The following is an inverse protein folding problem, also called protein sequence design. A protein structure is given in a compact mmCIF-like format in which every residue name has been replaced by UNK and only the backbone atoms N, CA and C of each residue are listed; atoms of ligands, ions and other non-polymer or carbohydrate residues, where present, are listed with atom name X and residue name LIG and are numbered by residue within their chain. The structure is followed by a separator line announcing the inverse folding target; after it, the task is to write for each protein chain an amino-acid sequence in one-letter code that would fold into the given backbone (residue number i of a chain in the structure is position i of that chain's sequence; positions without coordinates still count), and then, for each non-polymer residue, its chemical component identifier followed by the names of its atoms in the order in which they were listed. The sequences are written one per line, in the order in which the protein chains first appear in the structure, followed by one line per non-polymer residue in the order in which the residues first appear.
data_IF_586919446269
#
_entry.id   IF_586919446269
#
_cell.length_a   1.000
_cell.length_b   1.000
_cell.length_c   1.000
_cell.angle_alpha   90.00
_cell.angle_beta   90.00
_cell.angle_gamma   90.00
#
_symmetry.space_group_name_H-M   'P 1'
#
loop_
_entity.id
_entity.type
_entity.pdbx_description
1 polymer ?
#
# COMPACT_ATOMS: atom_id res chain seq x y z
N UNK A 1 -11.65 -8.51 10.74
CA UNK A 1 -12.66 -7.57 10.44
C UNK A 1 -12.46 -6.86 9.36
N UNK A 2 -13.11 -6.38 8.04
CA UNK A 2 -12.64 -5.30 7.29
C UNK A 2 -12.24 -4.07 8.20
N UNK A 3 -11.53 -3.21 7.89
CA UNK A 3 -10.71 -2.01 8.39
C UNK A 3 -11.59 -0.78 7.10
N UNK A 4 -12.10 0.28 8.66
CA UNK A 4 -12.77 1.27 7.77
C UNK A 4 -11.36 2.26 6.87
N UNK A 5 -11.84 3.01 5.78
CA UNK A 5 -10.83 3.99 5.35
C UNK A 5 -9.48 5.02 6.32
N UNK A 6 -10.10 5.01 7.40
CA UNK A 6 -9.29 6.01 8.36
C UNK A 6 -8.42 5.21 9.19
N UNK A 7 -8.97 4.06 9.64
CA UNK A 7 -8.04 2.95 10.27
C UNK A 7 -6.98 2.49 9.38
N UNK A 8 -6.96 2.08 7.93
CA UNK A 8 -5.94 1.87 7.15
C UNK A 8 -5.04 3.01 6.93
N UNK A 9 -5.61 4.29 6.85
CA UNK A 9 -4.71 5.21 6.61
C UNK A 9 -3.67 5.57 7.86
N UNK A 10 -4.52 5.29 9.04
CA UNK A 10 -3.58 5.84 10.56
C UNK A 10 -2.33 4.42 10.71
N UNK A 11 -3.13 3.58 10.41
CA UNK A 11 -1.93 1.96 9.93
C UNK A 11 -0.75 2.40 9.24
N UNK A 12 -1.10 2.81 8.54
CA UNK A 12 0.00 3.30 6.81
C UNK A 12 0.73 4.13 7.55
N UNK A 13 0.19 5.22 8.02
CA UNK A 13 1.15 6.49 8.75
C UNK A 13 1.98 5.73 9.97
N UNK A 14 1.50 4.73 10.76
CA UNK A 14 2.34 4.12 11.64
C UNK A 14 3.49 3.08 11.46
N UNK A 15 3.13 2.51 10.38
CA UNK A 15 4.06 1.91 9.69
C UNK A 15 5.44 2.14 8.73
N UNK A 16 5.13 3.68 8.44
CA UNK A 16 6.05 4.85 8.25
C UNK A 16 7.04 5.45 9.12
N UNK A 17 6.27 5.97 10.25
CA UNK A 17 6.79 6.29 11.51
C UNK A 17 7.54 5.56 12.52
N UNK A 18 7.39 4.37 12.13
CA UNK A 18 7.61 3.26 13.32
C UNK A 18 9.22 2.78 12.42
N UNK A 19 9.35 2.92 11.26
CA UNK A 19 10.05 2.80 10.72
C UNK A 19 11.17 3.65 9.64
N UNK A 20 10.89 4.81 9.34
CA UNK A 20 11.20 6.18 9.49
C UNK A 20 11.48 6.05 7.83
N UNK A 21 11.98 7.22 7.27
CA UNK A 21 12.12 7.85 5.77
C UNK A 21 10.88 8.55 5.59
N UNK A 22 10.95 9.29 4.33
CA UNK A 22 9.53 10.39 3.79
C UNK A 22 8.75 9.23 3.21
N UNK A 23 7.34 9.91 3.26
CA UNK A 23 6.09 9.23 2.25
C UNK A 23 6.75 8.40 1.32
N UNK A 24 7.29 9.81 0.50
CA UNK A 24 7.89 9.17 -0.98
C UNK A 24 8.12 8.15 -1.01
N UNK A 25 9.22 7.77 -0.29
CA UNK A 25 9.98 6.18 -0.06
C UNK A 25 9.35 5.32 0.18
N UNK A 26 7.58 5.60 0.19
CA UNK A 26 6.80 4.39 0.17
C UNK A 26 5.77 4.49 -0.39
N UNK A 27 5.47 2.93 -1.17
CA UNK A 27 4.60 2.72 -2.49
C UNK A 27 3.04 2.43 -1.70
N UNK A 28 2.20 2.47 -1.89
CA UNK A 28 0.89 2.54 -1.37
C UNK A 28 -0.03 2.04 -2.70
N UNK A 29 -0.31 0.83 -2.73
CA UNK A 29 -1.50 0.45 -3.79
C UNK A 29 -2.57 -0.27 -3.41
N UNK A 30 -3.29 -1.00 -4.39
CA UNK A 30 -4.75 -1.89 -3.92
C UNK A 30 -4.34 -3.01 -4.86
N UNK A 31 -5.44 -4.16 -4.37
CA UNK A 31 -5.21 -5.45 -5.07
C UNK A 31 -6.25 -6.33 -4.33
N UNK A 32 -6.02 -7.55 -4.72
CA UNK A 32 -7.08 -8.65 -4.29
C UNK A 32 -5.98 -9.72 -3.84
N UNK A 33 -4.99 -9.90 -4.14
CA UNK A 33 -3.36 -10.74 -3.67
C UNK A 33 -2.54 -9.76 -3.31
N UNK A 34 -2.10 -8.99 -2.03
CA UNK A 34 -1.40 -8.46 -1.59
C UNK A 34 0.15 -9.16 -1.60
N UNK A 35 -0.13 -10.30 -1.41
CA UNK A 35 1.37 -11.46 -1.24
C UNK A 35 1.93 -11.32 -3.22
N UNK A 36 1.20 -11.73 -3.63
CA UNK A 36 1.23 -11.81 -4.67
C UNK A 36 1.90 -10.24 -5.62
N UNK A 37 1.58 -9.45 -5.41
CA UNK A 37 1.86 -7.94 -5.71
C UNK A 37 3.09 -7.48 -4.91
N UNK A 38 3.31 -7.72 -3.58
CA UNK A 38 4.17 -7.58 -2.65
C UNK A 38 5.61 -8.51 -3.12
N UNK A 39 5.44 -9.80 -3.03
CA UNK A 39 6.60 -10.23 -3.32
C UNK A 39 7.16 -11.14 -4.79
N UNK A 40 5.91 -11.35 -5.46
CA UNK A 40 5.86 -11.96 -7.13
C UNK A 40 6.85 -10.69 -7.48
N UNK A 41 5.80 -9.56 -7.81
CA UNK A 41 5.75 -8.15 -8.78
C UNK A 41 6.71 -7.48 -8.24
N UNK A 42 6.70 -6.67 -7.21
CA UNK A 42 7.55 -5.85 -6.63
C UNK A 42 8.67 -6.39 -5.77
N UNK A 43 8.81 -8.04 -5.56
CA UNK A 43 9.47 -8.16 -5.23
C UNK A 43 10.64 -7.57 -3.91
N UNK A 44 9.73 -7.26 -3.00
CA UNK A 44 10.14 -6.60 -1.76
C UNK A 44 10.65 -7.78 -1.13
N UNK A 45 11.87 -7.44 -0.59
CA UNK A 45 12.23 -8.48 0.80
C UNK A 45 11.58 -9.23 1.53
N UNK A 46 11.33 -10.37 2.41
CA UNK A 46 10.75 -10.69 3.31
C UNK A 46 11.30 -10.10 4.57
N UNK A 47 12.48 -9.73 4.40
CA UNK A 47 12.92 -8.46 5.70
C UNK A 47 12.74 -7.37 5.45
N UNK A 48 12.08 -6.97 4.45
CA UNK A 48 11.66 -5.31 4.06
C UNK A 48 10.64 -5.14 4.88
N UNK A 49 10.12 -3.55 4.92
CA UNK A 49 9.31 -3.04 5.51
C UNK A 49 8.08 -2.78 4.63
N UNK A 50 6.97 -3.48 4.99
CA UNK A 50 5.53 -3.72 4.38
C UNK A 50 4.43 -4.08 5.62
N UNK A 51 3.27 -4.12 4.81
CA UNK A 51 1.99 -4.26 5.27
C UNK A 51 0.75 -4.44 4.41
N UNK A 52 -0.05 -5.07 4.95
CA UNK A 52 -1.61 -5.14 4.06
C UNK A 52 -2.42 -4.93 4.93
N UNK A 53 -3.67 -4.85 4.71
CA UNK A 53 -5.09 -4.31 5.28
C UNK A 53 -5.63 -4.92 4.29
N UNK A 54 -6.93 -5.55 5.04
CA UNK A 54 -8.21 -5.58 4.28
C UNK A 54 -9.45 -4.42 4.34
N UNK A 55 -9.46 -3.60 3.16
CA UNK A 55 -10.58 -2.76 3.53
C UNK A 55 -11.97 -3.29 3.59
N UNK A 56 -12.81 -2.37 3.74
CA UNK A 56 -14.52 -3.03 3.78
C UNK A 56 -15.22 -3.20 2.25
N UNK A 57 -14.52 -2.67 1.27
CA UNK A 57 -14.98 -2.60 -0.21
C UNK A 57 -13.75 -2.07 -0.93
N UNK A 58 -14.30 -2.23 -2.35
CA UNK A 58 -12.77 -1.64 -3.43
C UNK A 58 -13.14 -0.27 -3.36
N UNK A 59 -14.39 0.75 -3.21
CA UNK A 59 -13.84 2.07 -2.78
C UNK A 59 -13.22 2.97 -1.69
N UNK A 60 -13.93 1.71 -0.50
CA UNK A 60 -12.54 2.24 0.14
C UNK A 60 -11.05 2.15 0.15
N UNK A 61 -10.55 1.07 -0.64
CA UNK A 61 -9.18 0.49 -0.87
C UNK A 61 -8.94 2.08 -1.80
N UNK A 62 -9.40 1.76 -2.65
CA UNK A 62 -9.38 3.02 -3.41
C UNK A 62 -9.18 4.68 -2.70
N UNK A 63 -9.94 4.68 -2.01
CA UNK A 63 -10.02 5.85 -1.26
C UNK A 63 -8.66 6.12 -0.29
N UNK A 64 -8.33 5.03 0.30
CA UNK A 64 -7.18 5.00 1.06
C UNK A 64 -5.82 5.45 -0.01
N UNK A 65 -5.72 4.66 -1.24
CA UNK A 65 -4.32 5.02 -2.14
C UNK A 65 -4.61 6.14 -2.28
N UNK A 66 -5.50 7.11 -2.82
CA UNK A 66 -5.78 8.44 -3.25
C UNK A 66 -5.58 9.09 -2.23
N UNK A 67 -5.90 8.80 -0.94
CA UNK A 67 -5.52 9.89 -0.02
C UNK A 67 -4.08 10.08 0.71
N UNK A 68 -3.59 8.67 0.32
CA UNK A 68 -1.75 8.22 0.73
C UNK A 68 -1.36 9.45 -0.69
N UNK A 69 -1.56 9.10 -1.67
CA UNK A 69 -0.75 9.72 -3.14
C UNK A 69 -1.04 11.50 -3.08
N UNK A 70 -1.71 11.65 -2.56
CA UNK A 70 -3.00 13.16 -2.32
C UNK A 70 -2.08 13.93 -1.52
N UNK A 71 -2.08 13.37 -0.18
CA UNK A 71 -1.72 13.77 0.91
C UNK A 71 -0.39 13.49 1.53
N UNK A 72 0.30 12.49 1.19
CA UNK A 72 1.43 11.87 1.50
C UNK A 72 2.18 11.85 0.58
N UNK A 73 2.05 12.27 -0.49
CA UNK A 73 2.75 12.03 -1.68
C UNK A 73 3.72 10.44 -1.29
N UNK A 74 3.06 9.58 -1.41
CA UNK A 74 3.42 8.21 -1.80
C UNK A 74 3.04 7.80 -2.88
N UNK A 75 4.57 7.14 -3.40
CA UNK A 75 4.07 6.41 -4.94
C UNK A 75 2.69 5.46 -5.07
N UNK A 76 2.26 5.41 -5.99
CA UNK A 76 1.05 4.52 -6.33
C UNK A 76 0.38 4.43 -7.84
N UNK A 77 0.03 3.54 -7.78
CA UNK A 77 -0.52 3.23 -9.45
C UNK A 77 -2.05 4.18 -9.12
N UNK A 78 -1.94 4.64 -10.20
CA UNK A 78 -3.44 5.55 -10.47
C UNK A 78 -4.33 4.51 -11.48
N UNK A 79 -4.41 3.41 -11.34
CA UNK A 79 -5.40 2.72 -12.14
C UNK A 79 -5.34 0.93 -11.83
N UNK A 80 -4.74 0.68 -10.83
CA UNK A 80 -5.46 -0.88 -10.56
C UNK A 80 -6.02 -1.24 -9.54
N UNK A 81 -6.95 -1.98 -10.27
CA UNK A 81 -7.75 -2.58 -9.46
C UNK A 81 -9.26 -2.56 -10.03
N UNK A 82 -9.79 -4.02 -9.94
CA UNK A 82 -11.40 -4.05 -10.20
C UNK A 82 -12.07 -4.19 -8.86
N UNK A 83 -13.34 -4.34 -9.33
CA UNK A 83 -14.32 -4.36 -8.03
C UNK A 83 -14.04 -5.47 -7.01
N UNK A 84 -12.82 -6.35 -7.05
CA UNK A 84 -12.51 -7.65 -6.10
C UNK A 84 -10.79 -6.87 -5.38
N UNK A 85 -10.92 -5.82 -5.49
CA UNK A 85 -9.47 -5.08 -5.38
C UNK A 85 -9.66 -4.24 -3.59
N UNK A 86 -10.02 -5.16 -2.32
CA UNK A 86 -10.55 -4.80 -0.85
C UNK A 86 -8.98 -4.38 -0.13
N UNK A 87 -7.72 -5.28 -0.90
CA UNK A 87 -6.64 -5.06 0.00
C UNK A 87 -5.74 -3.87 -0.44
N UNK A 88 -5.59 -3.55 0.77
CA UNK A 88 -4.33 -1.93 0.64
C UNK A 88 -2.99 -2.41 1.07
N UNK A 89 -1.82 -2.49 0.26
CA UNK A 89 -0.84 -2.83 0.58
C UNK A 89 0.27 -1.59 0.36
N UNK A 90 1.35 -1.42 1.28
CA UNK A 90 2.28 -0.52 1.79
C UNK A 90 3.15 -1.16 1.89
N UNK A 91 4.98 -0.96 1.00
CA UNK A 91 5.83 -0.98 1.35
C UNK A 91 6.76 0.14 0.98
N UNK A 92 8.24 0.14 1.86
CA UNK A 92 9.51 1.04 1.84
C UNK A 92 10.14 0.62 0.18
N UNK A 93 10.48 1.05 -0.14
CA UNK A 93 10.97 1.31 -1.93
C UNK A 93 12.12 1.13 -1.21
N UNK A 94 13.24 0.35 -2.16
CA UNK A 94 14.31 0.17 -1.96
C UNK A 94 15.01 -0.25 -3.22
N UNK A 95 16.29 -0.64 -3.88
CA UNK A 95 16.76 -0.21 -4.44
C UNK A 95 16.85 -1.55 -5.51
N UNK A 96 16.13 -2.39 -4.56
CA UNK A 96 16.04 -4.16 -4.93
C UNK A 96 14.61 -4.03 -5.44
N UNK A 97 13.80 -2.91 -5.09
CA UNK A 97 11.91 -3.13 -5.30
C UNK A 97 11.56 -2.49 -6.77
N UNK A 98 11.02 -3.49 -7.14
CA UNK A 98 10.58 -2.89 -8.79
C UNK A 98 8.98 -2.42 -9.20
N UNK A 99 9.24 -0.97 -9.18
CA UNK A 99 8.12 0.15 -8.78
C UNK A 99 7.26 0.06 -10.14
N UNK A 100 7.95 -0.40 -11.37
CA UNK A 100 7.53 -0.56 -12.96
C UNK A 100 6.63 -1.69 -12.90
N UNK A 101 6.89 -2.39 -12.13
CA UNK A 101 5.81 -4.06 -12.29
C UNK A 101 4.64 -4.11 -12.03
#
# INVERSE_FOLDING_TARGET
MAETKDTIIDAIKNLISENGGKYSDYYVGITDGPKERLFEQHKVSKNGIYDYWEALNANSARAVEKYCINQFSTDGGTGGGDDSSKFVYAYKKTSYTDEDA
#
